data_IF_549313886190
#
_entry.id   IF_549313886190
#
_cell.length_a   1.000
_cell.length_b   1.000
_cell.length_c   1.000
_cell.angle_alpha   90.00
_cell.angle_beta   90.00
_cell.angle_gamma   90.00
#
_symmetry.space_group_name_H-M   'P 1'
#
loop_
_entity.id
_entity.type
_entity.pdbx_description
1 polymer ?
#
# COMPACT_ATOMS: atom_id res chain seq x y z
N UNK A 1 -18.84 -18.35 -21.19
CA UNK A 1 -18.08 -16.97 -19.97
C UNK A 1 -19.15 -17.10 -18.94
N UNK A 2 -19.39 -18.01 -17.74
CA UNK A 2 -20.44 -17.79 -16.92
C UNK A 2 -19.97 -16.75 -15.47
N UNK A 3 -21.01 -16.83 -14.83
CA UNK A 3 -20.86 -15.99 -13.86
C UNK A 3 -20.19 -16.05 -12.51
N UNK A 4 -18.60 -17.37 -12.37
CA UNK A 4 -17.93 -17.81 -12.06
C UNK A 4 -16.83 -16.83 -11.79
N UNK A 5 -15.99 -17.30 -10.40
CA UNK A 5 -14.75 -16.04 -10.37
C UNK A 5 -13.87 -16.90 -11.12
N UNK A 6 -14.05 -17.55 -11.91
CA UNK A 6 -12.77 -18.33 -13.12
C UNK A 6 -12.59 -17.86 -13.92
N UNK A 7 -10.65 -16.79 -14.38
CA UNK A 7 -10.57 -16.07 -14.94
C UNK A 7 -9.59 -16.62 -16.03
N UNK A 8 -8.98 -17.75 -15.29
CA UNK A 8 -8.53 -18.47 -16.41
C UNK A 8 -8.01 -19.83 -15.85
N UNK A 9 -7.62 -20.97 -17.07
CA UNK A 9 -7.69 -22.18 -16.64
C UNK A 9 -6.32 -22.21 -17.00
N UNK A 10 -4.55 -23.06 -16.73
CA UNK A 10 -3.96 -23.50 -17.37
C UNK A 10 -3.83 -24.99 -17.00
N UNK A 11 -3.69 -25.56 -18.04
CA UNK A 11 -3.10 -26.80 -18.53
C UNK A 11 -1.66 -27.29 -18.89
N UNK A 12 -1.17 -28.00 -18.59
CA UNK A 12 -0.05 -28.44 -18.96
C UNK A 12 0.44 -29.77 -19.63
N UNK A 13 0.87 -30.00 -20.83
CA UNK A 13 0.84 -31.72 -21.13
C UNK A 13 1.26 -32.55 -20.24
N UNK A 14 2.12 -32.27 -19.74
CA UNK A 14 2.34 -33.21 -18.52
C UNK A 14 1.26 -33.19 -16.91
N UNK A 15 -0.13 -32.81 -17.07
CA UNK A 15 -1.08 -32.76 -16.53
C UNK A 15 -1.21 -31.96 -15.37
N UNK A 16 -0.34 -31.12 -15.06
CA UNK A 16 -0.06 -30.16 -13.76
C UNK A 16 -0.90 -28.54 -14.58
N UNK A 17 -1.38 -27.77 -13.74
CA UNK A 17 -1.79 -26.98 -13.98
C UNK A 17 -2.52 -26.15 -13.09
N UNK A 18 -2.97 -24.80 -12.83
CA UNK A 18 -3.68 -24.14 -12.24
C UNK A 18 -5.22 -23.42 -12.45
N UNK A 19 -5.64 -22.80 -11.82
CA UNK A 19 -7.15 -22.25 -11.97
C UNK A 19 -6.76 -20.95 -11.38
N UNK A 20 -6.52 -19.45 -12.13
CA UNK A 20 -6.54 -18.20 -11.36
C UNK A 20 -8.19 -17.43 -11.28
N UNK A 21 -8.33 -17.34 -10.39
CA UNK A 21 -9.86 -16.76 -9.98
C UNK A 21 -9.97 -15.25 -9.62
N UNK A 22 -10.47 -14.71 -10.21
CA UNK A 22 -10.62 -13.11 -9.72
C UNK A 22 -11.77 -12.84 -8.95
N UNK A 23 -11.82 -12.73 -7.39
CA UNK A 23 -12.70 -12.38 -6.45
C UNK A 23 -13.17 -11.01 -6.31
N UNK A 24 -14.27 -10.71 -7.10
CA UNK A 24 -14.60 -8.76 -7.22
C UNK A 24 -15.60 -8.53 -8.00
N UNK A 25 -16.45 -7.58 -7.38
CA UNK A 25 -17.62 -6.96 -8.72
C UNK A 25 -16.59 -5.84 -9.44
N UNK A 26 -15.45 -5.86 -9.83
CA UNK A 26 -14.74 -5.11 -10.73
C UNK A 26 -13.84 -5.98 -11.04
N UNK A 27 -13.71 -6.76 -12.42
CA UNK A 27 -12.50 -7.36 -13.00
C UNK A 27 -11.66 -6.71 -13.42
N UNK A 28 -10.25 -6.94 -13.00
CA UNK A 28 -9.10 -6.04 -13.74
C UNK A 28 -7.69 -6.88 -13.64
N UNK A 29 -8.12 -7.96 -12.88
CA UNK A 29 -6.96 -9.02 -13.60
C UNK A 29 -6.40 -9.19 -15.16
N UNK A 30 -5.87 -8.85 -15.82
CA UNK A 30 -4.77 -9.11 -16.95
C UNK A 30 -4.10 -10.34 -17.17
N UNK A 31 -4.04 -11.71 -18.02
CA UNK A 31 -2.97 -12.39 -18.39
C UNK A 31 -2.07 -12.15 -18.83
N UNK A 32 -0.87 -12.38 -19.45
CA UNK A 32 -0.19 -12.50 -20.28
C UNK A 32 1.05 -13.39 -20.14
N UNK A 33 1.43 -14.15 -21.98
CA UNK A 33 2.38 -14.85 -22.04
C UNK A 33 3.86 -13.89 -22.69
N UNK A 34 4.62 -14.01 -21.99
CA UNK A 34 5.67 -13.30 -22.90
C UNK A 34 7.05 -14.08 -22.50
N UNK A 35 8.35 -13.57 -23.49
CA UNK A 35 9.18 -13.95 -23.35
C UNK A 35 10.30 -13.50 -22.05
N UNK A 36 9.95 -12.30 -21.85
CA UNK A 36 10.44 -11.80 -20.25
C UNK A 36 9.32 -10.57 -19.86
N UNK A 37 9.57 -10.90 -18.68
CA UNK A 37 8.66 -9.63 -17.95
C UNK A 37 8.23 -8.12 -18.03
N UNK A 38 9.21 -7.99 -18.47
CA UNK A 38 9.55 -6.47 -18.84
C UNK A 38 8.87 -6.10 -20.40
N UNK A 39 8.29 -7.12 -21.26
CA UNK A 39 7.45 -6.75 -22.18
C UNK A 39 5.71 -6.84 -21.75
N UNK A 40 5.39 -6.98 -20.78
CA UNK A 40 4.87 -6.47 -20.24
C UNK A 40 4.40 -5.27 -19.81
N UNK A 41 3.64 -4.14 -20.79
CA UNK A 41 3.92 -2.54 -19.76
C UNK A 41 3.78 -2.15 -18.68
N UNK A 42 2.83 -3.12 -18.04
CA UNK A 42 2.51 -2.52 -16.32
C UNK A 42 3.93 -2.93 -15.75
N UNK A 43 4.55 -3.74 -15.92
CA UNK A 43 5.55 -4.39 -15.53
C UNK A 43 6.92 -3.42 -15.56
N UNK A 44 7.04 -2.96 -17.40
CA UNK A 44 8.11 -2.08 -17.74
C UNK A 44 8.02 -1.45 -16.72
N UNK A 45 7.29 -0.65 -16.44
CA UNK A 45 6.91 1.08 -16.11
C UNK A 45 7.28 0.97 -14.16
N UNK A 46 7.36 -0.39 -13.45
CA UNK A 46 7.13 -0.35 -12.43
C UNK A 46 8.80 0.31 -11.80
N UNK A 47 8.71 1.13 -10.84
CA UNK A 47 9.59 1.52 -10.11
C UNK A 47 10.39 0.69 -9.17
N UNK A 48 11.36 0.87 -8.34
CA UNK A 48 12.10 -0.13 -7.78
C UNK A 48 11.43 -0.89 -6.50
N UNK A 49 11.95 -1.91 -6.16
CA UNK A 49 11.15 -2.54 -5.34
C UNK A 49 11.88 -1.97 -3.66
N UNK A 50 11.60 -1.86 -2.76
CA UNK A 50 12.04 -1.26 -1.97
C UNK A 50 12.46 -2.04 -0.88
N UNK A 51 12.60 -3.33 -0.76
CA UNK A 51 12.56 -4.61 -0.07
C UNK A 51 14.33 -4.95 -0.94
N UNK A 52 14.76 -4.23 -2.21
CA UNK A 52 15.99 -4.45 -3.15
C UNK A 52 17.20 -4.26 -2.11
N UNK A 53 18.44 -4.75 -2.24
CA UNK A 53 19.57 -4.52 -1.91
C UNK A 53 19.77 -3.20 -2.28
N UNK A 54 19.90 -2.40 -3.58
CA UNK A 54 20.41 -1.46 -4.10
C UNK A 54 19.22 -0.51 -3.53
N UNK A 55 18.25 -0.64 -2.93
CA UNK A 55 17.19 0.32 -2.43
C UNK A 55 17.59 0.97 -0.86
N UNK A 56 18.54 2.08 -1.10
CA UNK A 56 18.91 2.97 0.11
C UNK A 56 18.02 4.16 0.61
N UNK A 57 18.32 4.41 2.02
CA UNK A 57 17.63 6.19 1.94
C UNK A 57 18.05 7.43 0.80
N UNK A 58 19.15 7.30 0.64
CA UNK A 58 19.55 8.38 -0.29
C UNK A 58 18.58 7.97 -1.60
N UNK A 59 18.33 6.56 -2.29
CA UNK A 59 17.56 6.43 -3.56
C UNK A 59 15.99 6.88 -2.88
N UNK A 60 15.72 6.56 -2.03
CA UNK A 60 14.16 7.28 -1.60
C UNK A 60 14.34 8.75 -1.56
N UNK A 61 15.21 9.44 -0.65
CA UNK A 61 15.38 10.82 -0.99
C UNK A 61 15.53 11.44 -2.37
N UNK A 62 16.13 10.62 -3.15
CA UNK A 62 16.04 11.56 -4.72
C UNK A 62 14.84 10.95 -5.24
N UNK A 63 13.89 9.63 -5.34
CA UNK A 63 12.59 9.79 -5.93
C UNK A 63 11.46 10.44 -5.11
N UNK A 64 12.26 11.26 -3.92
CA UNK A 64 10.66 12.22 -3.43
C UNK A 64 11.15 13.76 -3.83
N UNK A 65 12.55 13.84 -3.94
CA UNK A 65 13.04 15.03 -3.71
C UNK A 65 12.01 16.41 -4.54
N UNK A 66 11.84 15.59 -6.09
CA UNK A 66 10.87 16.41 -6.82
C UNK A 66 9.13 16.31 -7.01
N UNK A 67 8.82 15.29 -6.03
CA UNK A 67 7.33 14.61 -5.70
C UNK A 67 6.75 15.97 -4.81
N UNK A 68 5.84 16.58 -5.80
CA UNK A 68 4.61 17.91 -4.95
C UNK A 68 3.30 16.89 -4.88
N UNK A 69 3.11 15.38 -4.54
CA UNK A 69 1.72 14.89 -4.36
C UNK A 69 2.01 14.98 -2.90
N UNK A 70 0.61 14.86 -2.65
CA UNK A 70 1.09 14.18 -0.60
C UNK A 70 1.63 12.88 -0.83
N UNK A 71 2.27 12.44 0.27
CA UNK A 71 2.91 11.64 0.78
C UNK A 71 2.70 10.34 0.55
N UNK A 72 1.12 9.97 0.93
CA UNK A 72 0.55 8.83 0.93
C UNK A 72 0.14 8.47 -1.36
N UNK A 73 0.13 9.50 -1.70
CA UNK A 73 -0.21 9.48 -2.79
C UNK A 73 1.10 9.07 -3.50
N UNK A 74 2.57 9.22 -3.45
CA UNK A 74 3.57 9.39 -3.68
C UNK A 74 3.80 8.20 -3.67
N UNK A 75 3.52 7.44 -2.25
CA UNK A 75 3.77 6.05 -2.15
C UNK A 75 3.26 5.13 -2.64
N UNK A 76 1.76 5.57 -3.01
CA UNK A 76 1.01 4.21 -4.09
C UNK A 76 1.48 4.48 -5.27
N UNK A 77 2.14 5.19 -6.27
CA UNK A 77 2.51 5.03 -7.13
C UNK A 77 3.28 4.45 -7.34
N UNK A 78 3.02 3.25 -8.14
CA UNK A 78 3.62 2.01 -8.91
C UNK A 78 5.04 2.33 -9.48
N UNK A 79 4.85 3.22 -10.30
CA UNK A 79 5.89 3.71 -11.13
C UNK A 79 6.92 4.65 -9.84
N UNK A 80 6.81 4.90 -8.82
CA UNK A 80 7.94 5.56 -7.88
C UNK A 80 8.16 4.66 -7.31
N UNK A 81 7.77 3.84 -6.51
CA UNK A 81 8.32 2.86 -5.38
C UNK A 81 7.29 1.35 -6.13
N UNK A 82 7.40 0.53 -6.08
CA UNK A 82 6.52 -0.53 -6.16
C UNK A 82 6.38 -1.32 -5.47
N UNK A 83 4.95 -2.20 -5.27
CA UNK A 83 4.30 -2.45 -4.03
C UNK A 83 3.80 -2.42 -3.35
N UNK A 84 3.94 -0.88 -2.75
CA UNK A 84 3.08 -0.23 -1.76
C UNK A 84 2.17 0.23 -2.16
N UNK A 85 0.91 -0.57 -1.52
CA UNK A 85 -0.64 -0.25 -1.49
C UNK A 85 -1.36 0.62 -0.94
N UNK A 86 -2.39 0.36 -0.70
CA UNK A 86 -3.37 1.85 -0.12
C UNK A 86 -3.49 1.25 1.44
N UNK A 87 -3.11 -0.21 1.79
CA UNK A 87 -3.10 -0.54 3.17
C UNK A 87 -1.40 -0.46 3.95
N UNK A 88 -0.72 -0.66 2.83
CA UNK A 88 0.55 -0.81 3.88
C UNK A 88 1.16 0.84 3.49
N UNK A 89 0.52 1.99 2.51
CA UNK A 89 1.28 3.36 2.78
C UNK A 89 -0.07 4.09 4.18
N UNK A 90 -0.90 3.53 4.68
CA UNK A 90 -1.07 3.82 6.05
C UNK A 90 -0.44 3.62 6.93
N UNK A 91 0.10 2.18 7.39
CA UNK A 91 0.59 1.41 8.52
C UNK A 91 2.24 2.04 8.32
N UNK A 92 2.89 2.27 6.90
CA UNK A 92 4.29 3.15 6.98
C UNK A 92 4.23 4.52 7.66
N UNK A 93 2.90 4.95 7.05
CA UNK A 93 2.82 6.23 7.21
C UNK A 93 2.62 6.85 9.02
N UNK A 94 1.98 5.26 9.10
CA UNK A 94 1.78 5.72 10.96
C UNK A 94 2.88 5.50 11.82
N UNK A 95 3.78 4.10 11.67
CA UNK A 95 4.79 3.77 12.25
C UNK A 95 5.64 5.23 11.62
N UNK A 96 6.10 5.56 10.89
CA UNK A 96 6.91 6.92 10.78
C UNK A 96 6.28 8.40 11.08
N UNK A 97 4.97 8.35 11.89
CA UNK A 97 4.57 9.41 12.15
C UNK A 97 4.00 10.60 11.20
N UNK A 98 3.96 10.07 10.21
CA UNK A 98 3.98 11.60 9.33
C UNK A 98 2.75 11.41 8.84
N UNK A 99 2.07 13.04 8.53
CA UNK A 99 0.69 12.96 8.08
C UNK A 99 0.82 12.33 6.59
N UNK A 100 -0.25 11.93 6.33
CA UNK A 100 -0.79 11.14 4.54
C UNK A 100 -0.70 12.68 3.98
N UNK A 101 -1.04 13.64 4.20
CA UNK A 101 -1.38 14.94 3.37
C UNK A 101 -0.22 15.73 3.65
N UNK A 102 1.31 15.57 3.80
CA UNK A 102 2.32 16.10 3.77
C UNK A 102 3.06 16.25 2.23
N UNK A 103 3.86 17.18 2.23
CA UNK A 103 4.53 17.10 0.84
C UNK A 103 5.39 15.86 0.49
N UNK A 104 5.44 15.31 -0.07
CA UNK A 104 6.45 14.23 -0.64
C UNK A 104 7.81 14.78 -0.65
N UNK A 105 8.02 16.10 -1.47
CA UNK A 105 9.03 16.91 -1.53
C UNK A 105 9.35 18.18 -0.77
N UNK A 106 8.73 17.96 0.57
CA UNK A 106 9.52 18.48 1.50
C UNK A 106 9.55 17.97 2.92
N UNK A 107 10.33 16.22 3.00
CA UNK A 107 10.97 15.74 4.24
C UNK A 107 12.12 16.29 4.04
N UNK A 108 12.76 16.22 5.40
CA UNK A 108 13.66 16.88 5.83
C UNK A 108 14.78 15.19 5.46
N UNK A 109 15.84 15.38 5.62
CA UNK A 109 16.37 14.78 5.99
C UNK A 109 16.45 13.09 7.01
N UNK A 110 16.03 13.47 8.23
CA UNK A 110 15.71 12.72 9.14
C UNK A 110 14.41 12.54 8.84
N UNK A 111 13.43 13.40 8.31
CA UNK A 111 12.32 12.62 7.93
C UNK A 111 12.38 11.39 7.02
N UNK A 112 13.35 11.76 6.27
CA UNK A 112 13.20 10.44 5.13
C UNK A 112 14.01 9.40 5.70
N UNK A 113 15.26 9.26 6.51
CA UNK A 113 15.17 8.28 7.20
C UNK A 113 14.38 7.45 8.16
N UNK A 114 13.37 8.60 8.72
CA UNK A 114 12.49 7.46 9.42
C UNK A 114 11.11 7.09 8.47
N UNK A 115 11.20 7.40 7.26
CA UNK A 115 10.19 7.01 6.59
C UNK A 115 10.60 5.91 5.86
N UNK A 116 11.73 5.45 5.61
CA UNK A 116 13.12 4.69 5.09
C UNK A 116 12.81 3.36 6.18
N UNK A 117 13.00 3.73 7.24
CA UNK A 117 12.93 2.62 7.96
C UNK A 117 11.80 2.09 8.52
N UNK A 118 10.63 2.72 8.38
CA UNK A 118 9.16 2.45 8.51
C UNK A 118 8.52 1.50 7.17
N UNK A 119 9.55 2.17 6.19
CA UNK A 119 9.00 1.54 4.66
C UNK A 119 9.47 0.07 4.95
N UNK A 120 10.80 -0.25 4.84
CA UNK A 120 11.74 -1.32 5.30
C UNK A 120 11.12 -2.12 6.09
N UNK A 121 10.82 -1.64 7.48
CA UNK A 121 10.18 -2.73 8.80
C UNK A 121 9.08 -3.31 8.12
N UNK A 122 7.60 -2.12 8.36
CA UNK A 122 6.44 -2.42 7.71
C UNK A 122 5.90 -3.74 6.52
N UNK A 123 6.99 -3.75 5.42
CA UNK A 123 7.13 -4.49 4.55
C UNK A 123 7.72 -5.66 4.61
N UNK A 124 9.05 -6.34 5.30
CA UNK A 124 10.12 -6.92 5.29
C UNK A 124 9.21 -7.44 6.88
N UNK A 125 8.35 -7.23 8.09
CA UNK A 125 7.55 -7.79 8.61
C UNK A 125 6.37 -8.70 7.91
N UNK A 126 5.60 -7.71 6.75
CA UNK A 126 4.14 -8.39 6.09
C UNK A 126 4.91 -9.52 5.25
N UNK A 127 6.12 -9.56 4.21
CA UNK A 127 6.97 -10.69 3.77
C UNK A 127 7.04 -11.67 4.77
N UNK A 128 8.00 -11.87 6.06
CA UNK A 128 7.88 -12.56 6.68
C UNK A 128 6.55 -13.46 7.72
N UNK A 129 5.84 -12.65 7.44
CA UNK A 129 4.43 -13.15 8.50
C UNK A 129 3.58 -14.06 7.05
N UNK A 130 4.20 -13.96 5.62
CA UNK A 130 3.73 -14.05 4.95
C UNK A 130 3.99 -15.69 3.77
N UNK A 131 5.22 -15.97 5.08
CA UNK A 131 6.00 -17.64 4.42
C UNK A 131 5.40 -18.48 5.25
N UNK A 132 5.36 -19.15 3.93
CA UNK A 132 4.60 -20.52 4.20
C UNK A 132 3.18 -20.48 4.54
N UNK A 133 2.46 -19.15 4.51
CA UNK A 133 1.19 -19.36 4.44
C UNK A 133 -0.02 -20.00 2.91
N UNK A 134 -0.67 -20.50 3.37
CA UNK A 134 -1.44 -20.92 2.02
C UNK A 134 -1.98 -19.98 1.60
N UNK A 135 -1.86 -19.73 -0.30
CA UNK A 135 -2.66 -18.80 -0.97
C UNK A 135 -3.99 -18.30 -0.64
N UNK A 136 -4.88 -19.52 -0.11
CA UNK A 136 -6.04 -18.78 0.54
C UNK A 136 -6.49 -18.48 1.35
N UNK A 137 -4.89 -18.07 2.08
CA UNK A 137 -5.01 -17.35 3.92
C UNK A 137 -4.24 -16.16 4.00
N UNK A 138 -3.41 -15.80 2.54
CA UNK A 138 -2.83 -14.81 2.51
C UNK A 138 -3.64 -13.11 3.01
N UNK A 139 -4.98 -13.20 2.32
CA UNK A 139 -5.84 -11.95 2.88
C UNK A 139 -5.81 -12.25 3.87
N UNK A 140 -6.63 -12.91 4.96
CA UNK A 140 -6.69 -13.64 6.25
C UNK A 140 -5.34 -12.50 7.24
N UNK A 141 -4.18 -13.29 6.80
CA UNK A 141 -2.83 -12.95 7.31
C UNK A 141 -2.81 -11.54 7.42
N UNK A 142 -2.72 -11.26 5.95
CA UNK A 142 -2.18 -9.46 5.86
C UNK A 142 -3.16 -8.65 6.69
N UNK A 143 -4.33 -9.15 6.34
CA UNK A 143 -5.41 -8.22 7.74
C UNK A 143 -5.20 -7.97 9.14
N UNK A 144 -4.76 -9.61 9.44
CA UNK A 144 -4.30 -9.65 11.00
C UNK A 144 -3.10 -8.39 11.41
N UNK A 145 -2.07 -8.24 10.62
CA UNK A 145 -0.92 -7.66 10.58
C UNK A 145 -1.45 -6.44 10.63
N UNK A 146 -2.47 -5.89 10.54
CA UNK A 146 -2.76 -4.40 10.13
C UNK A 146 -3.21 -3.54 11.19
N UNK A 147 -2.35 -2.08 11.67
CA UNK A 147 -2.51 -1.61 12.97
C UNK A 147 -3.20 -0.55 12.84
N UNK A 148 -3.45 -0.15 11.39
CA UNK A 148 -4.47 1.08 11.68
C UNK A 148 -5.13 1.18 10.39
N UNK A 149 -4.47 0.68 9.00
CA UNK A 149 -5.67 0.49 7.81
C UNK A 149 -7.10 -0.74 8.34
N UNK A 150 -8.06 -0.08 8.42
CA UNK A 150 -9.53 -0.55 7.91
C UNK A 150 -10.24 -0.89 9.56
N UNK A 151 -9.49 0.36 10.40
CA UNK A 151 -9.07 0.25 11.59
C UNK A 151 -9.88 1.05 12.53
N UNK A 152 -10.61 2.04 11.58
CA UNK A 152 -11.57 3.16 11.85
C UNK A 152 -12.48 3.31 13.17
N UNK A 153 -12.25 4.10 14.00
CA UNK A 153 -12.81 4.07 15.45
C UNK A 153 -12.15 3.27 16.31
N UNK A 154 -11.53 2.31 15.83
CA UNK A 154 -10.51 1.83 16.95
C UNK A 154 -9.51 2.21 17.74
N UNK A 155 -9.02 1.98 18.97
CA UNK A 155 -7.97 2.98 20.09
C UNK A 155 -6.51 2.41 18.89
N UNK A 156 -5.90 3.71 18.64
CA UNK A 156 -4.41 3.58 17.98
C UNK A 156 -3.95 2.79 18.73
N UNK A 157 -2.88 1.90 18.58
CA UNK A 157 -2.20 0.78 19.26
C UNK A 157 -0.56 1.41 19.84
N UNK A 158 -0.72 2.90 19.43
CA UNK A 158 0.47 3.64 19.81
C UNK A 158 0.48 4.83 21.20
N UNK A 159 -0.65 5.65 21.08
CA UNK A 159 -1.11 6.68 21.58
C UNK A 159 -2.81 6.02 21.79
N UNK A 160 -3.44 5.53 22.23
CA UNK A 160 -4.86 5.45 22.61
C UNK A 160 -5.77 6.06 22.06
N UNK A 161 -5.53 7.19 20.92
CA UNK A 161 -6.05 8.04 20.70
C UNK A 161 -7.41 7.29 19.34
N UNK A 162 -8.40 7.83 18.87
CA UNK A 162 -9.16 7.14 17.68
C UNK A 162 -8.34 6.90 16.69
N UNK A 163 -8.48 6.36 15.75
CA UNK A 163 -7.72 6.11 14.47
C UNK A 163 -9.26 6.54 13.60
N UNK A 164 -8.84 7.91 12.91
CA UNK A 164 -9.76 8.43 12.08
C UNK A 164 -9.70 7.84 10.33
N UNK A 165 -11.18 8.53 9.85
CA UNK A 165 -11.06 8.01 8.27
C UNK A 165 -10.77 9.32 7.49
N UNK A 166 -10.19 9.30 5.96
CA UNK A 166 -10.48 10.44 5.02
C UNK A 166 -11.06 9.81 3.89
N UNK A 167 -11.98 9.87 3.74
CA UNK A 167 -12.70 9.07 2.59
C UNK A 167 -12.92 9.53 1.16
N UNK A 168 -12.80 8.61 -0.29
CA UNK A 168 -12.34 8.97 -1.19
C UNK A 168 -13.57 8.68 -2.08
N UNK A 169 -13.56 9.12 -3.34
CA UNK A 169 -15.17 8.65 -4.50
C UNK A 169 -14.45 6.81 -4.39
N UNK A 170 -13.39 5.92 -4.29
CA UNK A 170 -13.40 4.89 -4.65
C UNK A 170 -12.25 4.12 -3.32
N UNK A 171 -11.94 4.99 -2.93
CA UNK A 171 -10.65 4.36 -1.44
C UNK A 171 -11.23 4.95 -0.05
N UNK A 172 -10.34 4.71 0.83
CA UNK A 172 -10.11 5.51 2.25
C UNK A 172 -8.95 5.30 2.30
N UNK A 173 -8.64 6.52 2.96
CA UNK A 173 -6.84 6.21 4.36
C UNK A 173 -7.50 6.20 5.90
N UNK A 174 -6.59 5.39 6.41
CA UNK A 174 -6.89 5.69 8.06
C UNK A 174 -5.79 5.92 8.53
N UNK A 175 -5.72 7.04 9.65
CA UNK A 175 -4.38 7.38 10.11
C UNK A 175 -5.11 8.03 11.63
N UNK A 176 -3.69 7.98 12.60
CA UNK A 176 -4.32 8.72 14.36
C UNK A 176 -3.47 10.01 14.11
N UNK A 177 -4.56 10.85 14.24
CA UNK A 177 -4.23 12.29 14.36
C UNK A 177 -3.70 12.30 15.92
N UNK A 178 -3.10 11.69 16.88
CA UNK A 178 -2.03 12.34 17.80
C UNK A 178 -0.59 11.78 17.00
N UNK A 179 -0.56 11.00 16.76
CA UNK A 179 0.10 10.37 16.21
C UNK A 179 1.34 11.44 14.88
N UNK A 180 0.17 11.50 13.85
CA UNK A 180 0.30 12.32 12.20
C UNK A 180 0.21 13.46 12.27
N UNK A 181 -0.51 13.71 13.25
CA UNK A 181 -1.17 15.39 12.86
C UNK A 181 -0.87 16.31 14.02
N UNK A 182 -0.23 15.66 14.97
CA UNK A 182 -0.30 16.61 16.18
C UNK A 182 -1.78 16.62 17.34
N UNK A 183 -2.77 15.66 16.67
CA UNK A 183 -4.11 15.99 17.16
C UNK A 183 -5.07 16.65 16.12
N UNK A 184 -4.48 17.01 15.24
CA UNK A 184 -5.13 17.87 14.22
C UNK A 184 -6.11 16.85 13.06
N UNK A 185 -7.35 16.56 13.38
CA UNK A 185 -7.94 16.11 12.06
C UNK A 185 -7.62 16.69 10.83
N UNK A 186 -8.13 15.25 9.71
CA UNK A 186 -7.90 16.25 8.50
C UNK A 186 -9.05 15.95 8.12
N UNK A 187 -9.21 16.80 6.90
CA UNK A 187 -10.68 16.95 6.42
C UNK A 187 -11.10 15.86 5.41
N UNK A 188 -12.18 15.75 5.59
CA UNK A 188 -13.04 14.25 4.85
C UNK A 188 -14.43 14.96 4.04
N UNK A 189 -13.70 15.54 2.52
CA UNK A 189 -14.32 16.49 1.62
C UNK A 189 -15.81 15.70 1.40
N UNK A 190 -16.38 14.74 2.36
CA UNK A 190 -17.55 14.24 1.95
C UNK A 190 -18.26 14.81 2.86
N UNK A 191 -17.93 14.37 3.96
CA UNK A 191 -18.40 15.42 5.57
C UNK A 191 -18.26 16.42 5.67
N UNK A 192 -17.31 17.72 5.43
CA UNK A 192 -17.29 19.02 5.32
C UNK A 192 -18.49 19.53 4.24
N UNK A 193 -19.24 18.85 3.47
CA UNK A 193 -20.40 18.90 2.45
C UNK A 193 -21.63 19.28 2.86
N UNK A 194 -21.56 18.62 4.42
CA UNK A 194 -22.76 17.79 5.23
C UNK A 194 -23.10 19.22 6.29
N UNK A 195 -21.21 19.72 6.43
CA UNK A 195 -21.67 20.21 7.61
C UNK A 195 -21.43 22.26 7.24
N UNK A 196 -22.03 22.37 5.48
CA UNK A 196 -22.14 23.93 5.58
C UNK A 196 -23.97 23.82 4.83
#
# INVERSE_FOLDING_TARGET
PGKGPLALRVALETGAGFDLTEAGTQKRLAVYVVGAPQEVPGVARLGPDPLADDFDQRRLAELLAGERRQLKGALRDQSLIAGVGNAYSDEILHAARMSPFKLAASLSEEETGRLYAALRDTLTEAVERSRGVAAGRLKAEKKSGLRVHGRTGEPCPVCGDTVREVSFADSSLQYCPTCQTGGKPLADRRMSRLLK
#
